data_IF_774026529025
#
_entry.id   IF_774026529025
#
_cell.length_a   1.000
_cell.length_b   1.000
_cell.length_c   1.000
_cell.angle_alpha   90.00
_cell.angle_beta   90.00
_cell.angle_gamma   90.00
#
_symmetry.space_group_name_H-M   'P 1'
#
loop_
_entity.id
_entity.type
_entity.pdbx_description
1 polymer ?
#
# COMPACT_ATOMS: atom_id res chain seq x y z
N UNK A 1 -5.61 1.61 2.94
CA UNK A 1 -6.55 1.61 3.59
C UNK A 1 -7.89 2.50 2.51
N UNK A 2 -7.32 3.25 1.71
CA UNK A 2 -7.62 4.53 1.38
C UNK A 2 -7.64 6.14 1.98
N UNK A 3 -8.95 6.40 1.52
CA UNK A 3 -8.85 7.78 2.71
C UNK A 3 -9.64 7.55 4.09
N UNK A 4 -9.19 6.75 4.97
CA UNK A 4 -10.23 6.01 6.05
C UNK A 4 -10.26 6.89 7.29
N UNK A 5 -9.53 8.20 7.06
CA UNK A 5 -9.55 9.36 8.05
C UNK A 5 -11.15 9.90 7.56
N UNK A 6 -11.58 10.08 6.06
CA UNK A 6 -12.88 10.56 6.11
C UNK A 6 -14.19 9.58 5.74
N UNK A 7 -13.72 8.29 5.61
CA UNK A 7 -14.40 6.91 5.22
C UNK A 7 -14.20 5.72 6.01
N UNK A 8 -15.08 4.96 6.17
CA UNK A 8 -14.62 3.79 6.54
C UNK A 8 -13.84 3.15 5.69
N UNK A 9 -12.32 2.34 6.19
CA UNK A 9 -11.32 1.91 5.54
C UNK A 9 -11.74 0.95 4.51
N UNK A 10 -10.80 0.82 3.78
CA UNK A 10 -10.97 -0.42 2.40
C UNK A 10 -12.59 -0.31 2.09
N UNK A 11 -13.28 1.08 2.17
CA UNK A 11 -14.43 1.13 1.09
C UNK A 11 -14.35 1.75 -0.03
N UNK A 12 -15.33 1.32 -0.99
CA UNK A 12 -15.54 2.11 -2.00
C UNK A 12 -15.38 3.48 -1.81
N UNK A 13 -16.28 4.24 -1.21
CA UNK A 13 -15.58 5.96 -0.65
C UNK A 13 -14.71 6.31 -0.33
N UNK A 14 -13.90 5.07 0.34
CA UNK A 14 -12.61 5.89 0.98
C UNK A 14 -11.32 5.48 -0.55
N UNK A 15 -11.60 4.66 -1.58
CA UNK A 15 -10.84 4.81 -2.83
C UNK A 15 -11.22 5.86 -3.75
N UNK A 16 -12.68 5.85 -4.22
CA UNK A 16 -13.29 7.36 -4.18
C UNK A 16 -12.46 8.34 -4.25
N UNK A 17 -12.63 8.73 -2.78
CA UNK A 17 -11.88 10.27 -1.82
C UNK A 17 -10.79 10.20 -2.14
N UNK A 18 -9.35 9.28 -2.55
CA UNK A 18 -8.03 8.83 -2.67
C UNK A 18 -8.01 9.52 -4.41
N UNK A 19 -8.34 9.40 -5.72
CA UNK A 19 -9.08 9.11 -6.49
C UNK A 19 -9.40 11.11 -6.57
N UNK A 20 -10.35 11.28 -5.74
CA UNK A 20 -10.72 12.76 -5.95
C UNK A 20 -9.71 13.63 -5.76
N UNK A 21 -8.78 13.33 -4.60
CA UNK A 21 -7.84 14.10 -4.47
C UNK A 21 -6.63 14.42 -5.20
N UNK A 22 -6.92 13.16 -6.19
CA UNK A 22 -5.51 13.21 -7.38
C UNK A 22 -4.43 12.48 -6.39
N UNK A 23 -4.40 11.43 -5.29
CA UNK A 23 -3.19 10.48 -5.64
C UNK A 23 -3.27 9.66 -6.21
N UNK A 24 -1.69 9.82 -6.42
CA UNK A 24 -0.72 8.38 -7.44
C UNK A 24 -1.22 7.04 -7.02
N UNK A 25 -1.25 6.89 -6.09
CA UNK A 25 -1.95 5.10 -5.58
C UNK A 25 -2.57 5.26 -4.41
N UNK A 26 -3.93 4.02 -4.46
CA UNK A 26 -4.25 4.05 -3.21
C UNK A 26 -4.02 2.03 -2.59
N UNK A 27 -3.78 2.25 -1.29
CA UNK A 27 -3.45 1.44 -0.72
C UNK A 27 -4.70 0.54 0.10
N UNK A 28 -4.86 -1.16 -0.43
CA UNK A 28 -5.58 -1.86 0.10
C UNK A 28 -5.54 -3.00 0.65
N UNK A 29 -6.07 -3.63 1.90
CA UNK A 29 -5.89 -4.89 1.93
C UNK A 29 -6.63 -6.32 1.52
N UNK A 30 -6.47 -7.27 1.34
CA UNK A 30 -6.79 -8.61 0.80
C UNK A 30 -6.91 -9.78 2.19
N UNK A 31 -8.40 -9.98 2.03
CA UNK A 31 -8.77 -11.39 2.52
C UNK A 31 -9.44 -11.98 2.01
N UNK A 32 -9.55 -13.67 2.16
CA UNK A 32 -10.15 -14.30 1.49
C UNK A 32 -11.36 -15.20 2.54
N UNK A 33 -13.04 -15.12 1.38
CA UNK A 33 -14.22 -15.21 1.99
C UNK A 33 -14.29 -16.99 2.19
N UNK A 34 -15.20 -17.68 3.36
CA UNK A 34 -15.59 -19.12 3.04
C UNK A 34 -15.30 -20.02 1.70
N UNK A 35 -15.99 -18.64 0.61
CA UNK A 35 -16.42 -19.31 -1.07
C UNK A 35 -15.69 -18.14 -1.37
N UNK A 36 -14.73 -18.21 -1.35
CA UNK A 36 -13.04 -17.59 -1.83
C UNK A 36 -13.32 -16.71 -2.94
N UNK A 37 -14.39 -16.17 -2.43
CA UNK A 37 -14.11 -14.59 -3.06
C UNK A 37 -12.69 -13.69 -2.35
N UNK A 38 -12.26 -12.58 -3.21
CA UNK A 38 -11.26 -11.94 -2.47
C UNK A 38 -12.06 -10.81 -2.37
N UNK A 39 -12.04 -10.37 -0.72
CA UNK A 39 -12.63 -8.95 -0.14
C UNK A 39 -12.02 -8.19 0.71
N UNK A 40 -11.91 -6.74 0.70
CA UNK A 40 -10.96 -5.57 1.11
C UNK A 40 -11.04 -5.74 2.58
N UNK A 41 -10.49 -6.39 3.45
CA UNK A 41 -10.45 -6.33 4.82
C UNK A 41 -9.12 -6.18 5.43
N UNK A 42 -8.31 -5.09 6.55
CA UNK A 42 -6.94 -5.65 7.09
C UNK A 42 -7.17 -6.74 8.07
N UNK A 43 -7.94 -6.54 8.51
CA UNK A 43 -8.01 -7.72 10.04
C UNK A 43 -8.27 -8.81 9.44
N UNK A 44 -7.86 -10.03 10.53
CA UNK A 44 -8.52 -11.52 10.21
C UNK A 44 -10.05 -11.37 10.61
N UNK A 45 -10.64 -10.73 11.09
CA UNK A 45 -11.77 -10.48 11.61
C UNK A 45 -12.50 -8.95 11.45
N UNK A 46 -13.82 -8.72 11.40
CA UNK A 46 -14.71 -7.83 10.94
C UNK A 46 -15.32 -6.84 12.13
N UNK A 47 -14.41 -7.64 13.38
CA UNK A 47 -14.78 -6.44 14.28
C UNK A 47 -15.17 -5.41 14.78
N UNK A 48 -13.43 -4.98 14.36
CA UNK A 48 -12.98 -3.45 14.35
C UNK A 48 -13.82 -2.57 13.26
N UNK A 49 -14.29 -2.94 12.03
CA UNK A 49 -14.17 -2.49 10.69
C UNK A 49 -16.04 -2.42 10.20
N UNK A 50 -16.83 -3.27 11.21
CA UNK A 50 -18.37 -3.54 11.14
C UNK A 50 -18.69 -3.68 12.28
N UNK A 51 -20.41 -3.81 12.06
CA UNK A 51 -21.45 -3.94 12.77
C UNK A 51 -21.46 -5.54 13.36
N UNK A 52 -20.92 -6.24 12.89
CA UNK A 52 -20.55 -7.48 12.92
C UNK A 52 -19.22 -8.21 13.85
N UNK A 53 -19.35 -9.15 14.04
CA UNK A 53 -18.16 -10.13 14.68
C UNK A 53 -17.63 -11.49 14.03
N UNK A 54 -16.75 -12.12 14.09
CA UNK A 54 -16.47 -12.83 13.51
C UNK A 54 -14.94 -12.85 12.73
N UNK A 55 -14.54 -14.00 12.04
CA UNK A 55 -13.12 -13.70 11.14
C UNK A 55 -13.75 -13.97 9.63
N UNK A 56 -13.11 -13.24 8.75
CA UNK A 56 -13.50 -13.21 7.40
C UNK A 56 -13.57 -13.98 6.56
N UNK A 57 -12.81 -15.42 6.85
CA UNK A 57 -12.96 -16.79 6.15
C UNK A 57 -13.65 -17.63 6.60
N UNK A 58 -14.46 -17.15 7.58
CA UNK A 58 -15.96 -18.16 8.26
C UNK A 58 -17.32 -17.64 7.44
N UNK A 59 -17.17 -16.28 6.89
CA UNK A 59 -18.05 -16.12 6.32
C UNK A 59 -18.51 -16.47 4.68
N UNK A 60 -19.42 -16.33 3.89
CA UNK A 60 -19.34 -16.72 2.68
C UNK A 60 -19.82 -15.04 2.14
N UNK A 61 -19.56 -14.38 0.81
CA UNK A 61 -19.62 -13.28 0.46
C UNK A 61 -21.24 -12.95 0.96
N UNK A 62 -21.82 -13.37 0.91
CA UNK A 62 -23.34 -12.94 0.85
C UNK A 62 -23.98 -12.25 2.50
N UNK A 63 -22.93 -13.10 3.24
CA UNK A 63 -23.29 -13.24 4.42
C UNK A 63 -22.49 -11.85 4.92
N UNK A 64 -20.82 -11.85 4.60
CA UNK A 64 -20.58 -10.62 4.69
C UNK A 64 -21.39 -9.07 4.45
N UNK A 65 -21.50 -9.12 3.17
CA UNK A 65 -22.14 -8.29 2.61
C UNK A 65 -23.57 -8.08 3.48
N UNK A 66 -24.24 -8.34 4.51
CA UNK A 66 -25.29 -8.06 5.23
C UNK A 66 -24.32 -7.22 6.08
N UNK A 67 -23.42 -7.05 6.62
CA UNK A 67 -22.61 -5.89 7.54
C UNK A 67 -22.43 -4.50 7.11
N UNK A 68 -22.29 -3.82 7.86
CA UNK A 68 -22.21 -1.98 7.40
C UNK A 68 -20.73 -1.90 8.14
N UNK A 69 -20.12 -1.04 7.18
CA UNK A 69 -18.71 -0.43 7.64
C UNK A 69 -18.79 0.43 8.84
N UNK A 70 -17.78 0.45 9.49
CA UNK A 70 -17.97 1.69 10.91
C UNK A 70 -16.45 2.77 10.00
N UNK A 71 -16.90 3.73 10.24
CA UNK A 71 -15.91 5.23 10.13
C UNK A 71 -14.74 4.89 11.60
N UNK A 72 -14.01 5.76 11.23
CA UNK A 72 -12.93 5.50 12.35
C UNK A 72 -13.66 5.99 13.91
N UNK A 73 -14.55 6.77 14.02
CA UNK A 73 -14.95 6.99 15.74
C UNK A 73 -15.99 5.76 16.22
N UNK A 74 -16.11 4.58 15.10
CA UNK A 74 -17.14 3.82 15.35
C UNK A 74 -18.62 4.28 14.92
N UNK A 75 -19.01 4.95 14.40
CA UNK A 75 -20.21 5.48 13.43
C UNK A 75 -20.66 4.51 12.53
N UNK A 76 -21.67 3.38 12.70
CA UNK A 76 -21.74 3.08 11.16
C UNK A 76 -22.36 3.47 10.04
N UNK A 77 -21.29 2.83 8.93
CA UNK A 77 -22.33 3.55 7.55
C UNK A 77 -23.21 3.23 6.78
N UNK A 78 -23.56 3.30 5.82
CA UNK A 78 -24.14 3.06 4.91
C UNK A 78 -23.62 1.68 3.95
N UNK A 79 -22.14 1.62 4.28
CA UNK A 79 -21.57 0.82 3.13
C UNK A 79 -21.30 0.01 3.52
N UNK A 80 -20.62 -1.30 3.02
CA UNK A 80 -20.35 -2.83 3.35
C UNK A 80 -18.85 -3.33 2.90
N UNK A 81 -18.87 -4.13 3.07
CA UNK A 81 -17.41 -4.63 2.73
C UNK A 81 -17.34 -4.80 1.71
N UNK A 82 -16.27 -4.42 0.27
CA UNK A 82 -16.35 -4.54 -1.08
C UNK A 82 -15.91 -5.56 -1.63
N UNK A 83 -15.38 -6.04 -2.47
CA UNK A 83 -14.84 -7.49 -3.21
C UNK A 83 -13.58 -6.47 -3.91
N UNK A 84 -13.16 -7.28 -4.43
CA UNK A 84 -11.50 -6.65 -4.73
C UNK A 84 -12.11 -6.26 -6.41
N UNK A 85 -12.79 -7.26 -6.93
CA UNK A 85 -13.41 -6.68 -8.43
C UNK A 85 -14.18 -5.67 -8.29
N UNK A 86 -14.90 -5.38 -7.46
CA UNK A 86 -15.70 -3.53 -7.35
C UNK A 86 -14.34 -3.11 -6.86
N UNK A 87 -13.92 -2.92 -6.17
CA UNK A 87 -12.90 -2.04 -5.39
C UNK A 87 -11.90 -1.52 -7.04
N UNK A 88 -11.88 -2.57 -7.66
CA UNK A 88 -11.05 -2.35 -8.93
C UNK A 88 -11.47 -1.68 -10.05
N UNK A 89 -12.84 -2.03 -10.03
CA UNK A 89 -13.68 -1.06 -10.92
C UNK A 89 -13.81 0.22 -10.33
N UNK A 90 -13.83 0.49 -9.72
CA UNK A 90 -13.51 1.96 -9.15
C UNK A 90 -12.53 2.65 -9.37
N UNK A 91 -11.14 1.78 -9.21
CA UNK A 91 -10.08 2.19 -9.25
C UNK A 91 -9.38 2.61 -10.78
N UNK A 92 -10.04 1.61 -11.93
CA UNK A 92 -10.10 1.17 -13.12
C UNK A 92 -9.72 2.55 -14.12
N UNK A 93 -7.78 2.74 -14.55
CA UNK A 93 -7.77 4.00 -15.52
C UNK A 93 -7.77 5.52 -14.27
N UNK A 94 -7.93 5.20 -13.53
CA UNK A 94 -8.03 6.47 -12.38
C UNK A 94 -6.62 6.32 -11.20
N UNK A 95 -5.94 5.50 -11.08
CA UNK A 95 -5.64 5.29 -9.55
C UNK A 95 -4.60 3.86 -9.91
N UNK A 96 -3.29 4.12 -9.38
CA UNK A 96 -2.71 2.43 -9.16
C UNK A 96 -3.37 1.86 -7.99
N UNK A 97 -3.47 0.68 -7.45
CA UNK A 97 -3.65 -0.34 -6.15
C UNK A 97 -2.57 -0.70 -5.89
N UNK A 98 -2.12 -1.12 -4.55
CA UNK A 98 -1.17 -1.47 -3.71
C UNK A 98 -1.70 -2.50 -3.00
N UNK A 99 -1.95 -3.47 -3.12
CA UNK A 99 -2.10 -4.67 -2.74
C UNK A 99 -1.30 -4.78 -1.41
N UNK A 100 -1.66 -4.73 -0.03
CA UNK A 100 -0.73 -5.26 0.55
C UNK A 100 -1.50 -6.46 1.35
N UNK A 101 -0.02 -7.03 2.07
CA UNK A 101 -0.23 -8.08 2.55
C UNK A 101 -1.00 -9.32 1.82
N UNK A 102 -0.63 -9.21 0.64
CA UNK A 102 -1.38 -9.91 -0.27
C UNK A 102 -0.57 -11.28 -1.36
N UNK A 103 0.93 -10.98 -1.17
CA UNK A 103 1.59 -11.80 -1.60
C UNK A 103 1.00 -13.41 -1.95
N UNK A 104 0.57 -13.86 -0.85
CA UNK A 104 -0.06 -15.23 -0.84
C UNK A 104 -1.26 -15.47 -1.51
N UNK A 105 -2.24 -14.44 -1.36
CA UNK A 105 -3.30 -14.01 -2.68
C UNK A 105 -3.34 -14.10 -3.94
N UNK A 106 -1.65 -14.11 -4.92
CA UNK A 106 -1.13 -13.96 -6.00
C UNK A 106 -1.86 -14.45 -6.98
N UNK A 107 -2.36 -15.65 -7.05
CA UNK A 107 -2.97 -16.06 -8.02
C UNK A 107 -4.62 -15.69 -8.06
N UNK A 108 -4.98 -15.83 -6.84
CA UNK A 108 -6.49 -15.40 -6.75
C UNK A 108 -6.77 -13.72 -7.30
N UNK A 109 -5.70 -13.26 -6.94
CA UNK A 109 -5.54 -11.44 -7.75
C UNK A 109 -5.76 -11.42 -8.90
N UNK A 110 -4.77 -12.33 -9.41
CA UNK A 110 -4.11 -12.13 -10.67
C UNK A 110 -5.23 -12.54 -11.76
N UNK A 111 -5.93 -13.15 -11.51
CA UNK A 111 -6.88 -13.90 -11.78
C UNK A 111 -8.63 -12.78 -11.82
N UNK A 112 -8.77 -12.19 -11.45
CA UNK A 112 -9.84 -10.82 -10.94
C UNK A 112 -8.62 -9.58 -11.13
N UNK A 113 -7.77 -9.50 -11.89
CA UNK A 113 -7.12 -8.07 -12.23
C UNK A 113 -7.23 -8.36 -13.83
N UNK A 114 -6.77 -9.84 -14.53
CA UNK A 114 -6.80 -10.34 -16.08
C UNK A 114 -8.05 -10.06 -16.47
N UNK A 115 -9.54 -10.45 -15.41
CA UNK A 115 -10.93 -10.13 -15.83
C UNK A 115 -11.17 -8.97 -16.37
N UNK A 116 -10.50 -8.13 -15.58
CA UNK A 116 -10.95 -6.87 -15.82
C UNK A 116 -9.74 -5.99 -16.64
N UNK A 117 -8.90 -6.64 -17.04
CA UNK A 117 -7.82 -5.90 -18.01
C UNK A 117 -6.94 -4.51 -17.15
N UNK A 118 -6.63 -4.85 -15.87
CA UNK A 118 -6.29 -3.83 -15.00
C UNK A 118 -5.04 -4.48 -14.69
N UNK A 119 -4.25 -5.77 -14.87
CA UNK A 119 -2.91 -6.21 -14.44
C UNK A 119 -1.55 -5.58 -14.16
N UNK A 120 -1.60 -4.30 -15.02
CA UNK A 120 -0.75 -3.60 -14.86
C UNK A 120 -0.73 -1.69 -14.28
N UNK A 121 -1.70 -2.32 -13.55
CA UNK A 121 -2.44 -0.77 -12.53
C UNK A 121 -2.28 -0.98 -11.15
N UNK A 122 -1.50 -2.64 -10.73
CA UNK A 122 -1.41 -3.17 -9.58
C UNK A 122 -0.52 -3.49 -9.02
N UNK A 123 0.23 -2.35 -8.04
CA UNK A 123 1.26 -2.53 -7.19
C UNK A 123 1.08 -4.03 -6.08
N UNK A 124 2.22 -4.62 -5.87
CA UNK A 124 1.99 -5.98 -4.92
C UNK A 124 3.72 -5.59 -4.21
N UNK A 125 3.63 -5.70 -2.76
CA UNK A 125 4.76 -5.20 -2.32
C UNK A 125 5.00 -6.41 -1.04
N UNK A 126 6.02 -6.80 -0.80
CA UNK A 126 6.41 -7.93 0.77
C UNK A 126 7.83 -7.62 0.83
N UNK A 127 8.50 -8.96 1.32
CA UNK A 127 9.82 -9.29 1.98
C UNK A 127 10.42 -10.42 1.42
N UNK A 128 9.92 -10.67 0.67
CA UNK A 128 10.31 -12.16 -0.15
C UNK A 128 11.85 -11.93 -1.05
N UNK A 129 12.68 -12.92 -0.82
CA UNK A 129 13.63 -12.90 -1.44
C UNK A 129 13.49 -12.54 -3.23
N UNK A 130 14.68 -12.13 -3.88
CA UNK A 130 14.39 -12.04 -5.37
C UNK A 130 14.25 -13.11 -6.33
N UNK A 131 14.93 -13.69 -6.33
CA UNK A 131 14.64 -15.37 -6.79
C UNK A 131 13.15 -15.94 -6.19
N UNK A 132 13.04 -16.43 -5.13
CA UNK A 132 11.40 -16.26 -4.68
C UNK A 132 10.59 -15.55 -5.61
N UNK A 133 10.80 -14.12 -5.62
CA UNK A 133 9.42 -13.63 -6.36
C UNK A 133 9.87 -13.84 -8.02
N UNK A 134 10.85 -13.72 -8.34
CA UNK A 134 10.93 -14.07 -9.79
C UNK A 134 10.92 -15.69 -10.11
N UNK A 135 10.71 -16.46 -9.31
CA UNK A 135 10.18 -17.62 -9.54
C UNK A 135 8.56 -17.49 -9.92
N UNK A 136 7.91 -16.68 -9.06
CA UNK A 136 6.67 -17.02 -8.66
C UNK A 136 6.22 -16.25 -10.02
N UNK A 137 6.78 -15.26 -10.20
CA UNK A 137 6.28 -14.35 -11.69
C UNK A 137 6.91 -14.75 -12.62
N UNK A 138 7.82 -15.89 -13.24
CA UNK A 138 8.03 -16.68 -14.46
C UNK A 138 6.98 -17.37 -14.60
N UNK A 139 5.93 -17.85 -13.97
CA UNK A 139 4.64 -18.95 -13.59
C UNK A 139 3.75 -18.09 -14.80
N UNK A 140 3.71 -16.67 -14.64
CA UNK A 140 2.56 -16.10 -15.85
C UNK A 140 3.34 -14.90 -16.48
N UNK A 141 2.36 -14.93 -17.73
CA UNK A 141 2.46 -13.93 -19.02
C UNK A 141 2.21 -12.54 -18.74
N UNK A 142 1.43 -12.58 -17.62
CA UNK A 142 1.18 -10.85 -17.18
C UNK A 142 0.90 -11.02 -15.98
N UNK A 143 2.27 -9.69 -15.44
CA UNK A 143 2.71 -9.59 -14.03
C UNK A 143 2.03 -8.39 -12.82
N UNK A 144 1.91 -8.58 -11.89
CA UNK A 144 1.61 -7.23 -11.02
C UNK A 144 3.20 -6.22 -10.90
N UNK A 145 3.46 -5.14 -10.88
CA UNK A 145 4.67 -4.57 -10.58
C UNK A 145 4.66 -4.90 -8.97
N UNK A 146 5.80 -5.47 -8.92
CA UNK A 146 6.22 -5.49 -7.84
C UNK A 146 7.32 -4.53 -6.98
N UNK A 147 7.18 -4.23 -5.70
CA UNK A 147 8.05 -3.97 -4.62
C UNK A 147 8.27 -4.28 -3.73
N UNK A 148 9.93 -4.21 -3.33
CA UNK A 148 10.12 -4.99 -2.18
C UNK A 148 10.51 -4.30 -0.83
N UNK A 149 9.86 -4.61 0.01
CA UNK A 149 9.86 -3.70 1.81
C UNK A 149 11.48 -4.60 2.64
N UNK A 150 12.03 -3.12 2.78
CA UNK A 150 13.26 -3.47 2.91
C UNK A 150 13.44 -2.82 4.88
N UNK A 151 13.97 -3.47 5.44
CA UNK A 151 14.09 -2.94 6.57
C UNK A 151 15.62 -2.59 6.57
N UNK A 152 16.77 -2.10 6.24
CA UNK A 152 18.23 -1.74 6.10
C UNK A 152 18.81 -1.53 7.16
N UNK A 153 18.19 -1.58 8.21
CA UNK A 153 18.71 -1.51 9.78
C UNK A 153 19.02 -2.71 10.30
N UNK A 154 18.65 -4.00 9.86
CA UNK A 154 18.49 -5.20 10.31
C UNK A 154 19.34 -5.95 9.29
N UNK A 155 19.87 -7.44 9.97
CA UNK A 155 20.59 -7.94 8.77
C UNK A 155 19.52 -8.93 7.63
N UNK A 156 18.54 -9.50 8.60
CA UNK A 156 17.69 -10.12 6.93
C UNK A 156 16.96 -8.93 5.98
N UNK A 157 16.92 -7.65 6.33
CA UNK A 157 16.12 -6.28 5.68
C UNK A 157 17.89 -6.29 4.98
N UNK A 158 19.13 -6.39 5.26
CA UNK A 158 20.41 -6.07 4.31
C UNK A 158 20.39 -6.94 3.14
N UNK A 159 20.46 -8.48 3.79
CA UNK A 159 20.30 -9.28 3.06
C UNK A 159 19.36 -9.71 1.61
N UNK A 160 18.57 -8.85 1.96
CA UNK A 160 16.98 -9.00 1.26
C UNK A 160 17.55 -7.49 0.24
N UNK A 161 17.84 -6.44 0.84
CA UNK A 161 17.93 -5.36 -0.12
C UNK A 161 18.96 -5.83 -0.74
N UNK A 162 20.17 -6.41 -0.60
CA UNK A 162 21.18 -6.91 -1.35
C UNK A 162 20.92 -7.66 -2.24
N UNK A 163 20.19 -8.59 -1.96
CA UNK A 163 19.40 -9.59 -3.31
C UNK A 163 18.58 -9.08 -4.74
N UNK A 164 18.22 -7.66 -3.72
CA UNK A 164 17.88 -7.18 -5.31
C UNK A 164 18.54 -5.71 -5.93
N UNK A 165 19.06 -5.19 -5.14
CA UNK A 165 20.11 -3.72 -5.54
C UNK A 165 21.19 -4.46 -6.62
N UNK A 166 21.64 -5.56 -5.99
CA UNK A 166 22.41 -6.21 -6.57
C UNK A 166 22.70 -6.54 -8.55
N UNK A 167 21.40 -6.69 -8.39
CA UNK A 167 21.13 -7.00 -9.85
C UNK A 167 20.62 -6.22 -11.02
N UNK A 168 20.53 -5.99 -12.49
CA UNK A 168 20.16 -5.33 -13.40
C UNK A 168 19.09 -5.15 -13.45
N UNK A 169 18.44 -5.82 -13.37
CA UNK A 169 16.63 -5.99 -14.04
C UNK A 169 16.11 -5.17 -12.27
N UNK A 170 15.42 -4.12 -12.10
CA UNK A 170 15.53 -3.57 -10.80
C UNK A 170 13.74 -3.58 -10.65
N UNK A 171 13.27 -3.89 -9.31
CA UNK A 171 11.87 -3.13 -9.42
C UNK A 171 11.63 -1.89 -9.51
N UNK A 172 10.73 -1.56 -9.57
CA UNK A 172 9.79 -0.35 -9.95
C UNK A 172 9.91 0.72 -8.83
N UNK A 173 10.08 0.37 -7.50
CA UNK A 173 9.95 0.96 -6.33
C UNK A 173 10.91 -0.16 -5.39
N UNK A 174 11.54 0.38 -3.74
CA UNK A 174 11.52 -0.29 -3.04
C UNK A 174 10.80 0.77 -2.06
N UNK A 175 10.10 0.57 -0.42
CA UNK A 175 9.85 0.48 0.27
C UNK A 175 10.97 0.34 1.40
N UNK A 176 11.49 1.43 1.81
CA UNK A 176 12.73 1.50 2.39
C UNK A 176 12.18 1.56 3.96
N UNK A 177 12.58 1.45 5.23
CA UNK A 177 12.05 1.17 6.73
C UNK A 177 13.76 0.97 7.25
N UNK A 178 13.96 2.16 7.99
CA UNK A 178 14.50 2.34 8.67
C UNK A 178 14.31 3.09 10.32
N UNK A 179 14.55 2.96 11.34
CA UNK A 179 13.88 2.74 12.82
C UNK A 179 14.91 4.67 13.22
N UNK A 180 16.44 4.46 12.66
CA UNK A 180 17.17 5.51 12.87
C UNK A 180 17.99 5.39 11.59
N UNK A 181 18.18 7.02 11.19
CA UNK A 181 18.85 8.01 9.77
C UNK A 181 20.25 7.45 10.68
N UNK A 182 21.32 7.31 9.76
CA UNK A 182 22.78 6.64 9.84
C UNK A 182 23.25 6.72 8.05
N UNK A 183 24.24 6.80 7.96
CA UNK A 183 25.37 7.28 6.87
C UNK A 183 24.99 6.09 5.43
N UNK A 184 24.54 4.85 6.20
CA UNK A 184 24.24 3.14 6.06
C UNK A 184 23.11 3.72 4.83
N UNK A 185 22.22 4.17 6.08
CA UNK A 185 20.48 4.10 5.21
C UNK A 185 21.18 5.31 4.18
N UNK A 186 21.22 6.54 4.14
CA UNK A 186 21.35 7.35 3.14
C UNK A 186 22.16 6.61 1.72
N UNK A 187 23.15 5.95 2.29
CA UNK A 187 23.90 4.87 0.99
C UNK A 187 23.35 4.32 0.40
N UNK A 188 22.26 3.35 1.17
CA UNK A 188 20.81 2.50 0.29
C UNK A 188 20.30 3.29 -0.56
N UNK A 189 19.73 4.64 0.18
CA UNK A 189 18.03 5.52 -0.64
C UNK A 189 19.29 5.57 -2.16
N UNK A 190 20.74 6.67 -1.46
CA UNK A 190 21.43 6.83 -3.05
C UNK A 190 21.44 6.00 -3.78
N UNK A 191 21.46 4.58 -3.34
CA UNK A 191 22.01 3.11 -4.54
C UNK A 191 20.70 3.15 -5.25
N UNK A 192 19.51 3.07 -4.30
CA UNK A 192 18.03 2.79 -5.09
C UNK A 192 18.06 3.63 -5.98
N UNK A 193 18.36 5.00 -6.10
CA UNK A 193 17.55 6.39 -6.69
C UNK A 193 18.88 6.03 -8.08
N UNK A 194 20.37 5.57 -7.83
CA UNK A 194 21.30 5.35 -8.86
C UNK A 194 20.94 4.63 -9.85
N UNK A 195 20.00 3.37 -9.18
CA UNK A 195 20.03 2.53 -10.20
C UNK A 195 18.33 2.58 -11.04
N UNK A 196 17.84 3.43 -10.77
CA UNK A 196 16.58 3.89 -11.73
C UNK A 196 15.40 3.83 -10.95
N UNK A 197 15.39 3.04 -9.89
CA UNK A 197 14.13 2.71 -8.80
C UNK A 197 13.32 4.25 -8.62
N UNK A 198 12.07 3.96 -7.80
CA UNK A 198 11.54 4.58 -7.38
C UNK A 198 12.06 4.39 -5.56
N UNK A 199 12.22 5.74 -4.75
CA UNK A 199 12.03 5.71 -3.41
C UNK A 199 10.72 6.15 -2.45
N UNK A 200 10.16 4.82 -1.70
CA UNK A 200 9.19 4.42 -1.16
C UNK A 200 9.53 4.76 0.40
N UNK A 201 9.15 5.61 1.11
CA UNK A 201 8.79 6.07 2.06
C UNK A 201 7.39 6.11 3.10
N UNK A 202 6.97 5.59 3.99
CA UNK A 202 6.08 5.39 4.72
C UNK A 202 6.20 5.67 6.19
N UNK A 203 5.39 6.86 6.08
CA UNK A 203 4.78 7.65 7.22
C UNK A 203 3.84 7.85 8.42
N UNK A 204 3.50 6.38 8.25
CA UNK A 204 2.43 5.78 9.25
C UNK A 204 2.48 6.04 10.52
N UNK A 205 3.80 5.80 11.41
CA UNK A 205 4.26 5.76 12.72
C UNK A 205 5.98 5.92 12.98
N UNK A 206 6.38 6.75 13.53
CA UNK A 206 7.85 6.65 13.69
C UNK A 206 8.23 5.90 13.67
N UNK A 207 8.50 4.41 14.30
CA UNK A 207 9.48 2.94 13.68
C UNK A 207 9.78 2.96 12.07
N UNK A 208 8.74 3.17 11.65
CA UNK A 208 8.97 3.33 10.45
C UNK A 208 10.24 3.85 9.18
N UNK A 209 10.38 4.79 9.60
CA UNK A 209 11.37 5.84 8.96
C UNK A 209 12.06 6.75 9.70
N UNK A 210 12.47 6.33 11.09
CA UNK A 210 13.31 7.64 12.00
C UNK A 210 12.76 8.54 12.79
N UNK A 211 11.29 8.99 12.76
CA UNK A 211 10.20 9.59 13.39
C UNK A 211 9.65 10.54 12.82
N UNK A 212 9.78 10.46 10.88
CA UNK A 212 9.48 10.96 10.03
C UNK A 212 7.83 10.90 9.65
N UNK A 213 7.08 10.73 10.73
CA UNK A 213 5.50 10.82 10.59
C UNK A 213 4.52 11.40 9.95
N UNK A 214 3.47 10.95 10.05
CA UNK A 214 2.07 12.07 9.42
C UNK A 214 1.80 12.88 10.72
N UNK A 215 1.70 11.99 11.83
CA UNK A 215 1.24 12.72 13.32
C UNK A 215 2.56 14.38 13.29
N UNK A 216 3.34 14.14 13.09
CA UNK A 216 4.44 15.24 13.11
C UNK A 216 4.44 16.11 12.10
N UNK A 217 4.06 15.65 11.16
CA UNK A 217 3.42 16.57 9.32
C UNK A 217 2.37 17.65 10.06
N UNK A 218 1.41 17.24 10.93
CA UNK A 218 0.33 18.24 10.94
C UNK A 218 0.55 19.08 11.83
N UNK A 219 1.29 19.56 12.61
CA UNK A 219 2.31 20.60 13.44
C UNK A 219 3.72 21.36 12.25
N UNK A 220 3.92 20.45 11.65
CA UNK A 220 4.98 20.98 10.77
C UNK A 220 5.19 20.11 9.31
N UNK A 221 4.65 20.39 7.82
CA UNK A 221 4.71 19.36 7.42
C UNK A 221 6.14 19.69 6.64
N UNK A 222 6.41 20.90 6.43
CA UNK A 222 8.19 20.99 5.63
C UNK A 222 9.51 20.16 6.69
N UNK A 223 9.22 20.59 7.97
CA UNK A 223 10.23 19.66 9.13
C UNK A 223 10.02 18.16 8.46
N UNK A 224 9.24 17.45 7.70
CA UNK A 224 8.41 16.06 7.61
C UNK A 224 8.79 15.75 6.96
N UNK A 225 7.77 16.73 5.90
CA UNK A 225 7.97 15.77 4.29
C UNK A 225 8.96 16.44 3.54
N UNK A 226 9.31 17.58 3.58
CA UNK A 226 10.79 18.52 3.20
C UNK A 226 11.45 17.57 3.17
N UNK A 227 12.17 16.92 4.65
CA UNK A 227 13.11 16.30 4.49
C UNK A 227 13.38 14.76 3.80
N UNK A 228 11.89 14.08 4.01
CA UNK A 228 11.24 13.02 3.13
C UNK A 228 11.69 13.85 1.52
N UNK A 229 11.53 14.62 0.82
CA UNK A 229 11.53 14.57 -0.17
C UNK A 229 13.16 15.30 -0.80
N UNK A 230 13.83 15.68 0.37
CA UNK A 230 14.97 16.19 0.55
C UNK A 230 15.93 14.61 0.69
N UNK A 231 15.58 13.31 0.94
CA UNK A 231 16.20 11.86 0.94
C UNK A 231 16.30 11.72 -0.56
N UNK A 232 15.46 12.14 -1.33
CA UNK A 232 14.95 11.55 -2.66
C UNK A 232 13.67 10.53 -3.07
N UNK A 233 13.09 10.76 -1.82
CA UNK A 233 11.61 9.98 -1.86
C UNK A 233 10.89 10.70 -3.38
N UNK A 234 10.47 9.42 -4.05
CA UNK A 234 9.08 9.70 -5.06
C UNK A 234 7.97 9.54 -4.85
N UNK A 235 7.84 8.28 -3.47
CA UNK A 235 7.21 8.17 -3.25
C UNK A 235 6.68 7.99 -1.94
N UNK A 236 5.42 8.53 -1.51
CA UNK A 236 5.18 8.50 -0.05
C UNK A 236 3.78 7.90 0.22
N UNK A 237 3.82 6.79 1.30
CA UNK A 237 2.80 6.33 2.02
C UNK A 237 2.62 7.10 3.40
N UNK A 238 1.12 7.76 3.23
CA UNK A 238 0.56 8.56 3.86
C UNK A 238 -0.87 8.19 4.54
N UNK A 239 -1.11 8.15 5.43
CA UNK A 239 -2.44 8.44 6.13
C UNK A 239 -3.01 9.71 5.98
N UNK A 240 -2.24 10.89 5.61
CA UNK A 240 -3.05 12.70 5.85
C UNK A 240 -2.66 12.73 4.20
N UNK A 241 -3.31 12.10 3.19
CA UNK A 241 -3.32 12.26 1.83
C UNK A 241 -2.99 13.80 1.28
N UNK A 242 -4.30 14.36 2.10
CA UNK A 242 -4.85 15.69 1.63
C UNK A 242 -3.59 17.23 1.90
N UNK A 243 -2.91 16.44 3.66
CA UNK A 243 -2.06 17.56 3.77
C UNK A 243 -0.60 17.09 3.16
N UNK A 244 -0.57 15.93 2.70
CA UNK A 244 0.37 15.50 1.78
C UNK A 244 0.39 16.39 0.33
N UNK A 245 -0.23 15.84 -0.29
CA UNK A 245 -0.61 16.40 -1.60
C UNK A 245 -0.93 18.37 -1.43
N UNK A 246 -1.11 18.75 -0.60
CA UNK A 246 -1.28 20.20 -0.63
C UNK A 246 0.13 20.61 -0.33
N UNK A 247 1.29 20.32 0.66
CA UNK A 247 2.08 20.85 0.93
C UNK A 247 3.24 20.54 -0.54
N UNK A 248 3.19 19.07 -1.44
CA UNK A 248 3.83 18.55 -2.15
C UNK A 248 3.47 19.57 -3.33
N UNK A 249 2.05 20.50 -3.55
CA UNK A 249 1.69 21.60 -4.48
C UNK A 249 2.61 22.91 -3.96
N UNK A 250 2.77 23.39 -2.77
CA UNK A 250 3.33 24.25 -2.85
C UNK A 250 4.64 23.98 -2.98
N UNK A 251 5.39 22.73 -3.17
CA UNK A 251 6.90 22.68 -3.92
C UNK A 251 6.96 22.66 -4.95
N UNK A 252 5.67 22.64 -5.70
CA UNK A 252 5.38 22.09 -7.24
C UNK A 252 6.02 20.57 -7.58
N UNK A 253 5.79 20.19 -6.87
CA UNK A 253 6.26 18.25 -7.08
C UNK A 253 4.60 17.54 -6.93
N UNK A 254 4.05 18.04 -6.89
CA UNK A 254 2.41 17.38 -7.77
C UNK A 254 1.28 18.24 -8.03
N UNK A 255 0.45 17.83 -8.83
CA UNK A 255 -0.52 18.24 -9.55
C UNK A 255 -1.59 18.98 -8.77
#
# INVERSE_FOLDING_TARGET
RGDWRNHPENSLAAIQSAIDMKADVVEVDLKLTKDSILVLCHDQTIDRTTNGTGKVGDFTLDSLKSFKLKFADGTISDQTIPTLEEALLVAKDQIVVNLDHAYWLYDQALAVTEKLGVTNQILMKGASPKSVVEEKLAQYENNFMYMPIVNICTEPGKELFDSYISDENQPVAYEVCWPKMDDSVKQSMAQIIEKGSKLWVNTLWPSLNGGLCDEAAKDNPELIYGQIVELGATMVQTDRPALLIEYLRTQGLHE
#
